data_IF_433615804790
#
_entry.id   IF_433615804790
#
_cell.length_a   1.000
_cell.length_b   1.000
_cell.length_c   1.000
_cell.angle_alpha   90.00
_cell.angle_beta   90.00
_cell.angle_gamma   90.00
#
_symmetry.space_group_name_H-M   'P 1'
#
loop_
_entity.id
_entity.type
_entity.pdbx_description
1 polymer ?
#
# COMPACT_ATOMS: atom_id res chain seq x y z
N UNK A 1 36.22 -10.06 -7.25
CA UNK A 1 35.70 -9.24 -6.49
C UNK A 1 34.08 -8.28 -7.26
N UNK A 2 33.06 -9.00 -7.93
CA UNK A 2 31.80 -8.36 -8.66
C UNK A 2 31.41 -7.41 -7.58
N UNK A 3 31.55 -6.01 -8.08
CA UNK A 3 30.34 -5.46 -6.87
C UNK A 3 29.38 -5.45 -8.12
N UNK A 4 28.10 -5.80 -7.46
CA UNK A 4 26.80 -6.32 -8.00
C UNK A 4 26.64 -4.53 -7.82
N UNK A 5 26.40 -3.86 -8.64
CA UNK A 5 25.85 -2.39 -8.88
C UNK A 5 24.82 -2.86 -8.92
N UNK A 6 23.75 -2.53 -7.35
CA UNK A 6 22.46 -3.13 -7.44
C UNK A 6 21.66 -1.34 -8.06
N UNK A 7 21.32 -1.36 -9.09
CA UNK A 7 20.62 -0.07 -10.19
C UNK A 7 19.46 -0.15 -9.41
N UNK A 8 19.46 0.45 -8.04
CA UNK A 8 18.03 0.81 -7.80
C UNK A 8 17.32 1.99 -8.80
N UNK A 9 15.96 1.54 -9.46
CA UNK A 9 15.20 2.85 -10.36
C UNK A 9 14.21 3.14 -9.56
N UNK A 10 14.39 4.52 -9.11
CA UNK A 10 12.92 5.27 -8.48
C UNK A 10 12.08 5.75 -9.54
N UNK A 11 10.86 5.24 -9.84
CA UNK A 11 9.74 5.45 -10.92
C UNK A 11 8.97 5.60 -9.90
N UNK A 12 8.14 6.84 -10.50
CA UNK A 12 6.90 7.15 -10.03
C UNK A 12 5.67 6.48 -10.06
N UNK A 13 4.77 6.17 -8.95
CA UNK A 13 3.46 5.26 -9.24
C UNK A 13 2.61 5.84 -10.46
N UNK A 14 2.36 6.29 -11.09
CA UNK A 14 1.47 6.44 -12.12
C UNK A 14 2.45 6.42 -13.28
N UNK A 15 3.56 6.29 -13.43
CA UNK A 15 4.77 5.64 -14.47
C UNK A 15 4.53 4.23 -14.33
N UNK A 16 4.56 3.91 -13.45
CA UNK A 16 4.80 2.30 -13.14
C UNK A 16 3.65 1.80 -13.61
N UNK A 17 2.53 2.37 -13.05
CA UNK A 17 0.99 1.65 -13.26
C UNK A 17 0.54 1.89 -14.86
N UNK A 18 1.41 2.50 -15.60
CA UNK A 18 1.03 2.97 -17.01
C UNK A 18 1.92 1.35 -17.31
N UNK A 19 3.23 1.80 -17.10
CA UNK A 19 3.65 0.73 -17.74
C UNK A 19 3.49 -0.76 -17.49
N UNK A 20 2.97 -0.94 -16.44
CA UNK A 20 1.90 -2.56 -16.14
C UNK A 20 0.58 -2.61 -17.08
N UNK A 21 0.25 -1.70 -17.25
CA UNK A 21 -1.17 -1.54 -17.69
C UNK A 21 -1.06 -1.86 -19.44
N UNK A 22 0.04 -1.44 -19.87
CA UNK A 22 0.36 -1.32 -21.09
C UNK A 22 1.09 -3.06 -21.69
N UNK A 23 1.10 -3.65 -20.40
CA UNK A 23 1.77 -5.00 -20.65
C UNK A 23 0.81 -6.52 -20.26
N UNK A 24 -0.80 -5.55 -19.89
CA UNK A 24 -2.08 -6.39 -19.33
C UNK A 24 -2.72 -6.58 -20.53
N UNK A 25 -3.71 -7.04 -21.26
CA UNK A 25 -4.52 -6.87 -22.42
C UNK A 25 -6.19 -6.17 -21.95
N UNK A 26 -6.35 -4.97 -22.06
CA UNK A 26 -6.97 -4.27 -21.44
C UNK A 26 -8.25 -5.32 -21.04
N UNK A 27 -8.89 -5.80 -22.11
CA UNK A 27 -10.50 -7.10 -21.70
C UNK A 27 -10.16 -7.73 -20.46
N UNK A 28 -8.71 -7.72 -19.74
CA UNK A 28 -8.21 -8.53 -18.56
C UNK A 28 -8.66 -8.15 -17.17
N UNK A 29 -8.71 -6.31 -17.79
CA UNK A 29 -8.61 -5.15 -16.34
C UNK A 29 -10.24 -5.28 -16.27
N UNK A 30 -10.89 -5.49 -15.40
CA UNK A 30 -12.46 -5.10 -14.96
C UNK A 30 -12.07 -3.96 -13.83
N UNK A 31 -12.54 -2.88 -14.40
CA UNK A 31 -12.63 -1.52 -13.41
C UNK A 31 -14.25 -1.57 -12.56
N UNK A 32 -14.38 -0.86 -11.55
CA UNK A 32 -15.00 -0.65 -10.93
C UNK A 32 -16.03 -1.80 -10.09
N UNK A 33 -14.67 -3.22 -9.57
CA UNK A 33 -15.33 -4.07 -8.92
C UNK A 33 -14.46 -4.50 -7.89
N UNK A 34 -15.11 -3.34 -7.19
CA UNK A 34 -14.68 -3.55 -5.57
C UNK A 34 -15.23 -4.98 -4.48
N UNK A 35 -14.59 -5.97 -4.52
CA UNK A 35 -15.15 -7.02 -3.71
C UNK A 35 -15.59 -6.88 -2.11
N UNK A 36 -16.81 -7.23 -1.83
CA UNK A 36 -17.69 -7.48 -0.59
C UNK A 36 -17.45 -8.66 0.10
N UNK A 37 -17.59 -9.82 -0.27
CA UNK A 37 -17.91 -10.83 0.44
C UNK A 37 -17.17 -12.00 -0.73
N UNK A 38 -16.66 -12.94 0.20
CA UNK A 38 -16.25 -14.40 -0.42
C UNK A 38 -16.24 -15.14 0.23
N UNK A 39 -16.81 -16.64 -1.02
CA UNK A 39 -17.50 -17.52 -0.18
C UNK A 39 -16.78 -18.76 -1.11
N UNK A 40 -16.13 -19.92 -0.37
CA UNK A 40 -15.43 -20.73 -0.75
C UNK A 40 -15.64 -22.25 -0.73
N UNK A 41 -15.85 -22.95 -1.95
CA UNK A 41 -16.07 -24.24 -1.30
C UNK A 41 -15.26 -25.46 -2.41
N UNK A 42 -15.77 -26.96 -2.53
CA UNK A 42 -15.35 -27.65 -3.43
C UNK A 42 -15.20 -27.46 -5.06
N UNK A 43 -15.48 -26.37 -5.20
CA UNK A 43 -15.67 -26.18 -6.60
C UNK A 43 -15.28 -24.72 -6.93
N UNK A 44 -14.33 -23.96 -6.02
CA UNK A 44 -13.76 -23.26 -6.15
C UNK A 44 -14.50 -22.12 -5.45
N UNK A 45 -14.10 -20.32 -5.54
CA UNK A 45 -14.13 -19.25 -4.87
C UNK A 45 -15.23 -18.51 -5.82
N UNK A 46 -16.53 -18.04 -4.83
CA UNK A 46 -17.30 -16.92 -5.37
C UNK A 46 -16.71 -15.73 -4.68
N UNK A 47 -16.54 -14.39 -5.30
CA UNK A 47 -16.84 -13.23 -5.00
C UNK A 47 -17.71 -12.14 -5.49
N UNK A 48 -18.54 -11.69 -4.29
CA UNK A 48 -19.79 -10.76 -4.50
C UNK A 48 -18.97 -9.44 -4.92
N UNK A 49 -19.29 -8.76 -6.01
CA UNK A 49 -18.49 -7.68 -6.17
C UNK A 49 -19.67 -6.13 -5.81
N UNK A 50 -19.07 -5.19 -5.99
CA UNK A 50 -19.96 -3.83 -5.51
C UNK A 50 -20.90 -3.45 -6.35
N UNK A 51 -20.78 -3.52 -7.64
CA UNK A 51 -21.90 -3.33 -8.84
C UNK A 51 -22.62 -4.66 -9.06
N UNK A 52 -22.74 -5.77 -8.05
CA UNK A 52 -23.86 -6.64 -7.66
C UNK A 52 -23.33 -7.62 -8.28
N UNK A 53 -22.07 -8.13 -9.20
CA UNK A 53 -21.87 -8.87 -9.67
C UNK A 53 -21.76 -9.82 -8.97
N UNK A 54 -21.40 -11.40 -9.33
CA UNK A 54 -20.69 -12.54 -8.72
C UNK A 54 -20.05 -13.27 -9.68
N UNK A 55 -18.44 -13.33 -9.25
CA UNK A 55 -17.37 -13.63 -9.88
C UNK A 55 -17.19 -15.17 -9.28
N UNK A 56 -17.07 -16.08 -10.10
CA UNK A 56 -16.35 -17.39 -9.90
C UNK A 56 -14.82 -17.22 -10.48
N UNK A 57 -14.38 -18.47 -9.71
CA UNK A 57 -12.90 -18.59 -9.99
C UNK A 57 -12.41 -19.58 -9.41
N UNK A 58 -11.32 -20.43 -10.16
CA UNK A 58 -10.66 -21.51 -9.37
C UNK A 58 -9.94 -21.01 -7.61
N UNK A 59 -9.35 -20.19 -8.38
CA UNK A 59 -8.26 -19.11 -7.24
C UNK A 59 -8.62 -17.72 -6.86
N UNK A 60 -9.06 -16.89 -6.27
CA UNK A 60 -8.44 -15.57 -5.90
C UNK A 60 -7.25 -15.60 -5.11
N UNK A 61 -6.62 -14.14 -5.67
CA UNK A 61 -5.77 -13.44 -4.94
C UNK A 61 -6.13 -12.08 -4.83
N UNK A 62 -5.59 -11.75 -2.76
CA UNK A 62 -5.66 -10.67 -2.69
C UNK A 62 -4.46 -9.72 -3.00
N UNK A 63 -5.18 -8.96 -3.64
CA UNK A 63 -4.63 -7.65 -4.74
C UNK A 63 -4.90 -6.69 -4.04
N UNK A 64 -5.82 -6.24 -3.23
CA UNK A 64 -6.56 -5.32 -2.94
C UNK A 64 -5.48 -4.00 -1.57
N UNK A 65 -4.49 -4.26 -1.60
CA UNK A 65 -3.70 -3.41 -0.52
C UNK A 65 -4.00 -3.59 0.61
N UNK A 66 -3.53 -2.39 1.62
CA UNK A 66 -3.17 -2.24 3.35
C UNK A 66 -4.97 -2.56 4.00
N UNK A 67 -6.16 -2.13 3.19
CA UNK A 67 -7.52 -2.33 3.50
C UNK A 67 -8.12 -3.71 3.55
N UNK A 68 -7.18 -4.59 2.83
CA UNK A 68 -8.08 -6.08 2.21
C UNK A 68 -9.09 -6.08 1.88
N UNK A 69 -10.33 -5.87 1.54
CA UNK A 69 -11.43 -6.79 1.77
C UNK A 69 -11.36 -8.33 1.54
N UNK A 70 -10.77 -8.65 0.98
CA UNK A 70 -9.98 -10.29 0.70
C UNK A 70 -9.17 -10.63 2.28
N UNK A 71 -8.46 -9.83 2.47
CA UNK A 71 -7.72 -10.74 3.86
C UNK A 71 -9.00 -10.35 4.80
N UNK A 72 -9.68 -9.60 5.25
CA UNK A 72 -10.59 -9.41 6.12
C UNK A 72 -11.85 -10.65 5.67
N UNK A 73 -12.21 -10.84 4.95
CA UNK A 73 -13.05 -11.99 4.82
C UNK A 73 -12.51 -13.36 5.14
N UNK A 74 -11.23 -13.48 4.54
CA UNK A 74 -10.38 -15.06 5.47
C UNK A 74 -10.34 -14.78 6.24
N UNK A 75 -10.14 -14.02 6.98
CA UNK A 75 -9.73 -13.73 8.43
C UNK A 75 -10.96 -13.99 9.25
N UNK A 76 -12.12 -13.83 8.95
CA UNK A 76 -13.19 -13.54 9.58
C UNK A 76 -13.72 -15.51 9.24
N UNK A 77 -13.57 -16.07 8.25
CA UNK A 77 -13.40 -17.23 7.84
C UNK A 77 -13.09 -18.20 8.96
N UNK A 78 -11.49 -17.63 9.03
CA UNK A 78 -10.57 -18.31 9.81
C UNK A 78 -10.77 -18.41 11.47
N UNK A 79 -11.34 -17.51 11.67
CA UNK A 79 -11.71 -17.32 13.07
C UNK A 79 -12.78 -18.19 13.51
N UNK A 80 -14.00 -17.79 12.85
CA UNK A 80 -15.37 -18.94 12.82
C UNK A 80 -15.22 -20.32 12.76
N UNK A 81 -13.72 -20.59 12.00
CA UNK A 81 -13.26 -22.30 11.68
C UNK A 81 -12.47 -22.56 13.15
N UNK A 82 -12.07 -21.47 13.91
CA UNK A 82 -11.30 -21.92 14.76
C UNK A 82 -9.26 -22.20 14.14
N UNK A 83 -9.13 -21.67 13.17
CA UNK A 83 -8.18 -22.23 12.26
C UNK A 83 -7.38 -20.58 11.94
N UNK A 84 -7.41 -19.62 12.73
CA UNK A 84 -6.27 -18.38 13.15
C UNK A 84 -5.31 -18.58 13.51
N UNK A 85 -4.08 -18.79 13.17
CA UNK A 85 -2.78 -18.38 13.93
C UNK A 85 -3.23 -17.29 15.39
N UNK A 86 -2.48 -17.89 16.34
CA UNK A 86 -2.57 -16.69 17.62
C UNK A 86 -1.30 -15.51 17.21
N UNK A 87 -0.71 -16.08 16.45
CA UNK A 87 0.24 -14.60 16.58
C UNK A 87 -0.69 -13.41 14.93
N UNK A 88 -1.19 -14.16 14.31
CA UNK A 88 -2.11 -13.66 13.48
C UNK A 88 -3.41 -12.42 14.32
N UNK A 89 -3.73 -12.53 15.53
CA UNK A 89 -4.69 -12.15 16.33
C UNK A 89 -3.69 -11.40 17.47
N UNK A 90 -2.60 -10.76 17.00
CA UNK A 90 -1.93 -10.18 17.93
C UNK A 90 -1.66 -8.80 17.12
N UNK A 91 -1.88 -7.51 17.89
CA UNK A 91 -0.90 -6.18 17.51
C UNK A 91 0.96 -6.59 17.06
N UNK A 92 0.94 -6.06 16.08
CA UNK A 92 2.67 -6.12 15.61
C UNK A 92 3.76 -5.40 16.45
N UNK A 93 4.52 -5.91 17.22
CA UNK A 93 5.28 -5.20 17.95
C UNK A 93 6.30 -4.14 17.88
N UNK A 94 5.43 -3.25 17.04
CA UNK A 94 6.56 -1.87 16.35
C UNK A 94 6.98 -0.72 17.59
N UNK A 95 8.40 -0.75 17.09
CA UNK A 95 8.88 0.98 18.05
C UNK A 95 8.79 1.95 17.08
N UNK A 96 8.38 3.00 17.02
CA UNK A 96 8.52 4.33 16.42
C UNK A 96 9.82 4.08 15.59
N UNK A 97 9.83 3.83 14.20
CA UNK A 97 11.06 4.86 13.38
C UNK A 97 11.04 5.53 12.21
N UNK A 98 11.59 6.69 12.22
CA UNK A 98 11.01 7.95 10.97
C UNK A 98 12.57 7.83 10.18
N UNK A 99 12.79 7.22 9.48
CA UNK A 99 14.14 7.60 8.50
C UNK A 99 13.40 8.52 7.28
N UNK A 100 14.19 9.14 7.10
CA UNK A 100 14.12 10.41 6.13
C UNK A 100 15.17 10.32 4.85
N UNK A 101 15.53 10.15 3.76
CA UNK A 101 16.20 9.56 2.93
C UNK A 101 15.66 10.76 1.14
N UNK A 102 17.02 11.40 0.87
CA UNK A 102 16.83 11.81 -0.37
C UNK A 102 18.04 11.34 -1.43
N UNK A 103 17.40 11.24 -2.77
CA UNK A 103 18.74 10.86 -3.91
C UNK A 103 18.86 11.15 -4.69
N UNK A 104 19.98 11.88 -5.47
CA UNK A 104 20.41 12.13 -6.91
C UNK A 104 20.01 11.38 -8.04
N UNK A 105 19.32 11.80 -9.15
CA UNK A 105 18.88 10.97 -9.89
C UNK A 105 19.80 11.37 -11.54
N UNK A 106 20.12 10.46 -12.67
CA UNK A 106 20.87 10.76 -13.68
C UNK A 106 20.41 11.71 -14.65
N UNK A 107 19.09 11.88 -14.27
CA UNK A 107 18.54 12.88 -15.15
C UNK A 107 18.66 14.63 -14.22
N UNK A 108 19.59 14.48 -13.38
CA UNK A 108 19.77 15.71 -12.97
C UNK A 108 18.57 15.83 -11.24
N UNK A 109 17.47 15.00 -11.62
CA UNK A 109 16.50 15.30 -10.55
C UNK A 109 16.87 14.42 -8.93
N UNK A 110 16.48 15.19 -8.13
CA UNK A 110 16.57 14.49 -6.68
C UNK A 110 14.68 13.93 -6.25
N UNK A 111 15.05 12.56 -5.98
CA UNK A 111 14.03 11.73 -5.49
C UNK A 111 14.58 11.57 -3.54
N UNK A 112 13.41 11.98 -3.11
CA UNK A 112 12.96 11.77 -1.81
C UNK A 112 12.16 10.54 -1.17
N UNK A 113 12.13 10.23 -0.16
CA UNK A 113 11.51 8.81 0.79
C UNK A 113 11.58 9.01 2.29
N UNK A 114 9.75 9.20 3.11
CA UNK A 114 10.37 8.86 4.66
C UNK A 114 9.38 8.14 4.87
N UNK A 115 9.92 6.75 5.32
CA UNK A 115 9.24 5.89 5.85
C UNK A 115 9.16 6.39 7.97
N UNK A 116 7.66 5.86 8.11
CA UNK A 116 7.37 6.37 9.32
C UNK A 116 7.17 4.42 9.77
N UNK A 117 7.34 3.96 10.80
CA UNK A 117 7.17 2.66 11.44
C UNK A 117 6.71 3.70 12.18
N UNK A 118 4.63 3.12 12.00
CA UNK A 118 3.78 4.01 13.41
C UNK A 118 4.05 2.35 14.40
N UNK A 119 4.49 2.94 15.55
CA UNK A 119 3.94 2.13 16.80
C UNK A 119 3.10 1.86 17.46
N UNK A 120 2.55 1.48 18.39
CA UNK A 120 0.86 0.61 18.20
C UNK A 120 0.13 2.17 18.55
N UNK A 121 -0.27 2.57 17.15
CA UNK A 121 -1.41 3.55 17.27
C UNK A 121 -2.74 2.90 17.71
N UNK A 122 -3.41 3.10 18.94
CA UNK A 122 -4.55 3.08 19.13
C UNK A 122 -5.69 2.74 18.75
N UNK A 123 -6.04 1.25 18.19
CA UNK A 123 -7.40 1.06 17.53
C UNK A 123 -8.51 2.00 17.69
N UNK A 124 -8.49 3.07 16.79
CA UNK A 124 -9.37 3.72 16.81
C UNK A 124 -9.87 3.24 15.48
N UNK A 125 -10.23 2.29 15.69
CA UNK A 125 -10.72 0.90 14.87
C UNK A 125 -12.01 0.74 13.39
N UNK A 126 -12.79 2.12 13.68
CA UNK A 126 -13.90 2.24 12.41
C UNK A 126 -13.37 3.36 11.42
N UNK A 127 -12.72 4.64 11.90
CA UNK A 127 -12.61 5.89 11.05
C UNK A 127 -11.06 5.35 10.08
N UNK A 128 -10.17 4.89 10.70
CA UNK A 128 -8.97 4.69 9.78
C UNK A 128 -9.89 3.73 8.85
N UNK A 129 -10.49 2.99 8.71
CA UNK A 129 -11.17 1.86 7.82
C UNK A 129 -11.74 2.78 6.65
N UNK A 130 -12.26 3.58 6.66
CA UNK A 130 -13.09 4.39 5.97
C UNK A 130 -12.53 5.61 4.97
N UNK A 131 -11.38 5.92 5.39
CA UNK A 131 -10.54 6.07 4.30
C UNK A 131 -9.41 5.29 3.22
N UNK A 132 -10.44 4.78 2.70
CA UNK A 132 -9.90 4.32 0.98
C UNK A 132 -9.12 5.92 0.83
N UNK A 133 -8.32 5.65 0.52
CA UNK A 133 -7.15 5.94 -0.41
C UNK A 133 -5.43 5.75 -0.35
N UNK A 134 -5.47 5.48 -1.64
CA UNK A 134 -4.25 6.11 -2.38
C UNK A 134 -4.56 7.40 -2.65
N UNK A 135 -4.91 8.28 -1.88
CA UNK A 135 -4.87 9.67 -2.65
C UNK A 135 -4.16 11.08 -2.22
N UNK A 136 -4.71 11.93 -2.59
CA UNK A 136 -3.38 12.84 -2.41
C UNK A 136 -3.80 13.89 -1.17
N UNK A 137 -4.79 13.91 -0.33
CA UNK A 137 -5.03 14.28 0.57
C UNK A 137 -4.80 13.60 1.94
N UNK A 138 -4.30 12.91 2.30
CA UNK A 138 -3.50 11.49 3.36
C UNK A 138 -2.28 11.71 2.66
N UNK A 139 -2.03 12.00 1.63
CA UNK A 139 -0.21 12.24 1.75
C UNK A 139 -0.18 13.43 1.37
N UNK A 140 -1.05 14.80 1.64
CA UNK A 140 -0.80 16.01 2.11
C UNK A 140 -0.63 16.42 3.13
N UNK A 141 -1.17 15.69 4.33
CA UNK A 141 -1.14 15.36 5.62
C UNK A 141 0.13 15.03 5.82
N UNK A 142 0.61 13.54 5.79
CA UNK A 142 1.51 12.95 5.86
C UNK A 142 3.01 13.95 5.21
N UNK A 143 3.33 14.63 4.39
CA UNK A 143 3.95 15.78 3.54
C UNK A 143 3.88 16.93 4.86
N UNK A 144 3.25 17.12 5.14
CA UNK A 144 2.96 18.20 6.25
C UNK A 144 3.85 17.86 7.87
N UNK A 145 3.41 17.25 8.23
CA UNK A 145 4.45 16.25 9.13
C UNK A 145 5.85 16.22 9.46
N UNK A 146 6.18 16.13 8.35
CA UNK A 146 7.54 15.62 7.80
C UNK A 146 8.56 17.27 7.25
N UNK A 147 8.00 17.94 7.04
CA UNK A 147 8.39 19.19 6.60
C UNK A 147 9.45 19.88 6.82
N UNK A 148 9.51 19.64 8.45
CA UNK A 148 10.71 20.03 9.12
C UNK A 148 11.90 19.10 9.17
N UNK A 149 11.96 17.97 8.69
CA UNK A 149 12.72 16.48 9.25
C UNK A 149 14.49 17.77 7.79
N UNK A 150 15.25 17.37 8.49
CA UNK A 150 16.62 18.01 7.65
C UNK A 150 16.76 17.15 6.57
N UNK A 151 17.39 17.92 5.49
CA UNK A 151 18.05 17.02 4.42
C UNK A 151 19.23 16.73 4.52
N UNK A 152 20.14 15.98 3.65
CA UNK A 152 21.49 15.61 4.04
C UNK A 152 21.99 17.14 2.51
N UNK A 153 20.99 17.69 1.74
CA UNK A 153 21.16 18.96 0.75
C UNK A 153 21.47 19.51 2.03
N UNK A 154 21.33 20.35 2.74
CA UNK A 154 21.43 21.53 3.49
C UNK A 154 19.85 22.37 3.56
N UNK A 155 18.81 21.78 3.00
CA UNK A 155 17.49 22.26 3.33
C UNK A 155 16.51 21.56 3.90
N UNK A 156 15.37 21.99 4.63
CA UNK A 156 14.36 20.71 4.89
C UNK A 156 13.41 19.59 4.07
N UNK A 157 12.97 18.77 4.23
CA UNK A 157 12.17 18.09 3.45
C UNK A 157 10.98 18.77 2.86
N UNK A 158 10.75 20.21 3.62
CA UNK A 158 9.49 21.13 3.16
C UNK A 158 9.98 21.28 1.79
N UNK A 159 11.05 21.52 1.54
CA UNK A 159 11.58 22.68 0.70
C UNK A 159 11.50 21.52 -0.38
N UNK A 160 11.90 19.79 -0.31
CA UNK A 160 11.71 19.44 -1.13
C UNK A 160 10.42 19.01 -1.76
N UNK A 161 9.52 18.42 -0.86
CA UNK A 161 7.72 18.74 -0.68
C UNK A 161 7.43 20.14 -1.98
N UNK A 162 7.94 21.06 -1.47
CA UNK A 162 7.08 22.75 -2.29
C UNK A 162 7.84 22.60 -3.84
N UNK A 163 8.56 21.97 -3.73
CA UNK A 163 9.50 21.59 -5.26
C UNK A 163 8.92 20.59 -6.45
N UNK A 164 8.17 19.39 -5.61
CA UNK A 164 7.78 18.14 -6.49
C UNK A 164 6.59 18.44 -6.84
N UNK A 165 6.15 18.88 -7.92
CA UNK A 165 4.46 18.08 -8.53
C UNK A 165 3.70 17.10 -7.59
N UNK A 166 2.57 17.88 -7.36
CA UNK A 166 2.22 16.82 -6.31
C UNK A 166 1.59 15.35 -6.91
N UNK A 167 1.85 15.51 -8.37
CA UNK A 167 1.36 13.89 -8.90
C UNK A 167 2.71 12.82 -8.70
N UNK A 168 3.49 13.70 -8.52
CA UNK A 168 4.97 12.88 -8.01
C UNK A 168 4.86 12.03 -6.47
N UNK A 169 4.21 12.59 -5.98
CA UNK A 169 4.04 12.27 -4.21
C UNK A 169 3.18 11.30 -4.05
N UNK A 170 3.45 10.27 -3.32
CA UNK A 170 2.68 9.28 -3.06
C UNK A 170 2.86 8.44 -1.91
N UNK A 171 1.89 8.10 -1.39
CA UNK A 171 1.49 8.06 0.23
C UNK A 171 1.29 5.84 0.03
N UNK A 172 2.69 5.16 0.56
CA UNK A 172 2.74 4.02 0.84
C UNK A 172 1.91 3.78 2.40
N UNK A 173 1.29 2.51 2.57
CA UNK A 173 1.05 2.06 3.49
C UNK A 173 1.62 0.61 3.27
N UNK A 174 2.66 -0.36 4.30
CA UNK A 174 2.55 -1.34 4.42
C UNK A 174 2.52 -1.74 5.60
N UNK A 175 1.63 -3.20 5.05
CA UNK A 175 0.80 -4.10 6.84
C UNK A 175 1.52 -4.95 6.98
N UNK A 176 2.16 -5.62 7.69
CA UNK A 176 2.80 -7.31 8.12
C UNK A 176 1.68 -7.89 8.94
N UNK A 177 0.81 -8.92 8.17
CA UNK A 177 0.12 -9.50 8.33
C UNK A 177 1.22 -11.75 8.20
N UNK A 178 1.22 -12.28 9.59
CA UNK A 178 1.74 -13.88 9.94
C UNK A 178 0.85 -14.63 9.40
N UNK A 179 0.41 -14.58 8.12
CA UNK A 179 -0.39 -16.00 7.78
C UNK A 179 0.60 -17.50 7.45
#
# INVERSE_FOLDING_TARGET
MHVLIDYSYIITRPRLYEIMCKLIPKEKIAYGKKVLSIQQNSQGVMARCSDGEHLHADVLIGADGAYSSVRQNMFTQMMEKGLLPEEDASDPPFNTLCLSSCFSQPDGSVAWLVLQHAGSFKTRSEERFRSSEWGSEDAETMATTVRDLPSPFGHTLGYFIDNTPKTGISKVMLEYDCL
#
